data_IF_741637699077
#
_entry.id   IF_741637699077
#
_cell.length_a   1.000
_cell.length_b   1.000
_cell.length_c   1.000
_cell.angle_alpha   90.00
_cell.angle_beta   90.00
_cell.angle_gamma   90.00
#
_symmetry.space_group_name_H-M   'P 1'
#
loop_
_entity.id
_entity.type
_entity.pdbx_description
1 polymer ?
#
# COMPACT_ATOMS: atom_id res chain seq x y z
N UNK A 1 22.66 -6.19 -12.37
CA UNK A 1 21.93 -5.23 -11.19
C UNK A 1 21.79 -6.22 -10.41
N UNK A 2 21.69 -6.10 -9.47
CA UNK A 2 21.08 -7.20 -8.31
C UNK A 2 19.75 -6.26 -7.86
N UNK A 3 18.88 -6.85 -7.45
CA UNK A 3 17.48 -6.33 -6.85
C UNK A 3 17.99 -6.03 -5.42
N UNK A 4 17.52 -4.53 -4.52
CA UNK A 4 17.81 -4.46 -3.23
C UNK A 4 16.31 -4.24 -2.46
N UNK A 5 15.52 -4.48 -3.06
CA UNK A 5 14.27 -4.31 -2.63
C UNK A 5 12.47 -4.26 -4.03
N UNK A 6 12.10 -5.45 -3.59
CA UNK A 6 10.83 -5.66 -4.37
C UNK A 6 10.01 -5.77 -3.64
N UNK A 7 8.47 -4.78 -3.95
CA UNK A 7 7.26 -5.22 -3.79
C UNK A 7 6.94 -5.73 -4.76
N UNK A 8 5.91 -6.09 -4.47
CA UNK A 8 5.36 -7.60 -5.31
C UNK A 8 3.16 -7.51 -4.54
N UNK A 9 2.97 -6.80 -5.87
CA UNK A 9 1.01 -6.43 -5.04
C UNK A 9 0.99 -6.22 -3.28
N UNK A 10 1.78 -5.15 -3.10
CA UNK A 10 1.29 -5.04 -1.61
C UNK A 10 -0.02 -4.79 -0.87
N UNK A 11 -0.53 -4.78 -0.46
CA UNK A 11 -1.54 -4.43 0.47
C UNK A 11 -1.33 -3.84 1.87
N UNK A 12 -1.20 -3.16 2.36
CA UNK A 12 -1.28 -2.33 3.76
C UNK A 12 -2.42 -2.11 4.07
N UNK A 13 -2.76 -2.35 5.30
CA UNK A 13 -4.57 -2.12 5.75
C UNK A 13 -3.90 -2.36 7.29
N UNK A 14 -4.79 -1.34 7.67
CA UNK A 14 -4.63 -0.90 9.36
C UNK A 14 -6.29 -0.71 9.87
N UNK A 15 -6.29 -2.03 10.38
CA UNK A 15 -7.71 -2.27 10.87
C UNK A 15 -7.72 -3.84 11.06
N UNK A 16 -9.35 -4.12 12.03
CA UNK A 16 -9.28 -5.73 12.37
C UNK A 16 -9.50 -6.69 11.17
N UNK A 17 -10.41 -5.79 10.45
CA UNK A 17 -11.41 -6.63 9.24
C UNK A 17 -10.58 -6.84 7.94
N UNK A 18 -9.77 -7.50 7.90
CA UNK A 18 -8.79 -7.28 6.99
C UNK A 18 -8.92 -8.22 5.72
N UNK A 19 -9.93 -9.32 5.46
CA UNK A 19 -10.40 -10.17 4.64
C UNK A 19 -11.67 -9.36 3.93
N UNK A 20 -12.13 -8.86 4.70
CA UNK A 20 -13.40 -8.07 4.16
C UNK A 20 -12.83 -6.55 3.47
N UNK A 21 -11.98 -5.89 3.91
CA UNK A 21 -11.50 -5.10 3.56
C UNK A 21 -10.42 -5.23 2.35
N UNK A 22 -9.76 -6.57 1.67
CA UNK A 22 -9.11 -6.81 1.02
C UNK A 22 -10.50 -7.16 -0.29
N UNK A 23 -11.50 -7.88 0.01
CA UNK A 23 -12.45 -8.41 -0.85
C UNK A 23 -13.00 -6.72 -1.31
N UNK A 24 -13.42 -5.46 -0.51
CA UNK A 24 -13.48 -4.38 -0.94
C UNK A 24 -12.44 -3.96 -2.06
N UNK A 25 -11.11 -4.18 -1.72
CA UNK A 25 -10.36 -3.66 -2.12
C UNK A 25 -10.03 -3.85 -3.87
N UNK A 26 -10.68 -5.36 -3.94
CA UNK A 26 -10.37 -5.90 -4.84
C UNK A 26 -11.59 -5.87 -5.94
N UNK A 27 -12.82 -5.25 -5.18
CA UNK A 27 -14.13 -5.01 -6.20
C UNK A 27 -13.66 -3.11 -6.52
N UNK A 28 -12.91 -2.48 -6.19
CA UNK A 28 -12.69 -1.31 -6.74
C UNK A 28 -13.28 -0.57 -5.65
N UNK A 29 -13.46 -0.65 -4.40
CA UNK A 29 -13.98 0.41 -3.26
C UNK A 29 -12.96 1.48 -3.28
N UNK A 30 -13.59 2.47 -3.15
CA UNK A 30 -13.34 3.39 -2.41
C UNK A 30 -12.39 3.67 -1.14
N UNK A 31 -11.03 4.52 -0.94
CA UNK A 31 -10.40 4.22 0.73
C UNK A 31 -11.78 4.71 1.75
N UNK A 32 -12.74 5.67 1.61
CA UNK A 32 -13.67 6.17 1.92
C UNK A 32 -14.36 5.22 2.29
N UNK A 33 -15.29 4.78 1.81
CA UNK A 33 -16.56 3.46 1.44
C UNK A 33 -15.46 2.32 2.56
N UNK A 34 -14.60 1.84 2.04
CA UNK A 34 -13.51 1.08 2.92
C UNK A 34 -13.47 1.50 4.36
N UNK A 35 -13.49 2.53 4.67
CA UNK A 35 -13.31 2.97 5.94
C UNK A 35 -14.70 2.65 6.45
N UNK A 36 -15.98 3.67 5.87
CA UNK A 36 -17.21 3.47 6.58
C UNK A 36 -17.66 2.40 6.71
N UNK A 37 -17.27 1.39 5.97
CA UNK A 37 -17.96 -0.06 5.76
C UNK A 37 -17.23 -0.79 6.88
N UNK A 38 -15.99 -0.86 7.37
CA UNK A 38 -15.16 -1.66 7.64
C UNK A 38 -14.47 -1.35 8.41
N UNK A 39 -14.20 0.37 8.91
CA UNK A 39 -13.26 0.96 10.20
C UNK A 39 -11.89 0.39 9.91
N UNK A 40 -11.17 -0.10 8.38
CA UNK A 40 -10.02 0.01 8.46
C UNK A 40 -9.55 1.13 7.48
N UNK A 41 -8.77 1.16 7.93
CA UNK A 41 -7.76 2.34 7.18
C UNK A 41 -6.68 1.66 5.87
N UNK A 42 -6.82 1.97 4.65
CA UNK A 42 -6.40 1.51 3.33
C UNK A 42 -5.21 2.40 3.47
N UNK A 43 -3.45 2.04 3.60
CA UNK A 43 -2.68 2.53 3.71
C UNK A 43 -2.00 2.69 2.07
N UNK A 44 -1.84 1.36 1.78
CA UNK A 44 -1.30 0.99 0.44
C UNK A 44 -2.13 -0.01 -0.53
N UNK A 45 -2.13 0.11 -1.59
CA UNK A 45 -3.12 -0.93 -2.34
C UNK A 45 -2.26 -1.73 -3.78
N UNK A 46 -1.86 -2.45 -3.87
CA UNK A 46 -1.51 -3.12 -5.22
C UNK A 46 -0.13 -2.41 -5.32
N UNK A 47 0.57 -1.83 -4.40
CA UNK A 47 2.18 -1.26 -4.46
C UNK A 47 2.96 -2.41 -5.37
N UNK A 48 3.56 -1.50 -6.26
CA UNK A 48 4.61 -2.89 -6.92
C UNK A 48 5.99 -1.86 -7.42
N UNK A 49 7.04 -2.10 -6.89
CA UNK A 49 8.47 -1.26 -7.07
C UNK A 49 9.57 -2.06 -6.63
N UNK A 50 10.20 -2.04 -8.13
CA UNK A 50 11.62 -2.84 -7.35
C UNK A 50 12.62 -1.73 -7.70
N UNK A 51 13.35 -1.20 -6.77
CA UNK A 51 14.90 -0.46 -6.70
C UNK A 51 16.17 -1.63 -6.44
N UNK A 52 17.09 -1.15 -7.38
CA UNK A 52 18.19 -2.29 -7.74
C UNK A 52 19.49 -1.50 -6.49
N UNK A 53 20.03 -2.45 -6.79
CA UNK A 53 21.51 -1.75 -6.03
C UNK A 53 22.01 -0.89 -6.30
N UNK A 54 22.68 0.07 -5.50
CA UNK A 54 22.95 1.75 -5.94
C UNK A 54 22.11 2.86 -6.67
N UNK A 55 20.80 2.37 -6.65
CA UNK A 55 19.51 2.89 -7.41
C UNK A 55 19.46 4.05 -6.06
N UNK A 56 18.88 5.15 -6.96
CA UNK A 56 18.10 6.51 -5.81
C UNK A 56 16.53 6.36 -6.53
N UNK A 57 15.37 6.08 -5.47
CA UNK A 57 14.55 6.38 -6.04
C UNK A 57 13.62 6.89 -4.87
N UNK A 58 12.64 8.04 -5.75
CA UNK A 58 11.95 9.31 -4.99
C UNK A 58 10.79 8.92 -4.99
N UNK A 59 9.91 8.50 -3.29
CA UNK A 59 8.89 8.55 -3.72
C UNK A 59 7.93 9.76 -3.56
N UNK A 60 7.26 10.28 -4.36
CA UNK A 60 6.11 11.60 -4.13
C UNK A 60 4.72 11.36 -4.07
N UNK A 61 4.35 12.58 -3.98
CA UNK A 61 2.42 12.38 -3.45
C UNK A 61 2.38 13.01 -2.36
N UNK A 62 1.03 13.14 -2.47
CA UNK A 62 0.01 14.00 -1.59
C UNK A 62 -0.05 13.70 -0.12
N UNK A 63 0.20 14.79 0.67
CA UNK A 63 -0.15 14.14 2.43
C UNK A 63 -1.46 12.79 2.35
N UNK A 64 -0.90 11.89 3.47
CA UNK A 64 -1.87 11.01 3.63
C UNK A 64 -1.86 9.91 1.88
N UNK A 65 -1.13 10.00 1.02
CA UNK A 65 -1.16 8.98 0.34
C UNK A 65 -0.84 7.72 0.58
N UNK A 66 0.41 7.46 1.34
CA UNK A 66 0.93 6.42 1.71
C UNK A 66 2.46 6.31 1.66
N UNK A 67 2.93 7.08 0.88
CA UNK A 67 4.54 6.97 1.18
C UNK A 67 5.30 6.46 2.08
N UNK A 68 5.05 7.30 3.24
CA UNK A 68 6.16 6.99 4.29
C UNK A 68 5.34 5.57 5.31
N UNK A 69 4.32 4.91 4.95
CA UNK A 69 3.53 3.55 5.07
C UNK A 69 4.24 2.81 4.45
N UNK A 70 4.49 2.65 3.16
CA UNK A 70 5.28 1.55 2.23
C UNK A 70 6.55 1.72 2.41
N UNK A 71 6.97 2.80 2.56
CA UNK A 71 8.78 3.05 2.95
C UNK A 71 8.82 2.36 4.41
N UNK A 72 7.96 2.06 5.39
CA UNK A 72 8.02 1.31 6.86
C UNK A 72 7.74 -0.07 6.75
N UNK A 73 7.38 -0.49 5.66
CA UNK A 73 7.16 -2.20 5.42
C UNK A 73 8.39 -2.53 5.20
N UNK A 74 9.70 -2.45 4.96
CA UNK A 74 11.13 -2.89 4.81
C UNK A 74 11.59 -2.69 5.69
#
# INVERSE_FOLDING_TARGET
MSVAVDFKNVDIIFGKDVARTLAMVDAGATRAEILSKTGAVLGAAGANLTVNEGEISVLMGLSGSGKSTLLRAV
#
